data_IF_345417277400
#
_entry.id   IF_345417277400
#
_cell.length_a   1.000
_cell.length_b   1.000
_cell.length_c   1.000
_cell.angle_alpha   90.00
_cell.angle_beta   90.00
_cell.angle_gamma   90.00
#
_symmetry.space_group_name_H-M   'P 1'
#
loop_
_entity.id
_entity.type
_entity.pdbx_description
1 polymer ?
#
# COMPACT_ATOMS: atom_id res chain seq x y z
N UNK A 1 7.69 -18.62 -28.57
CA UNK A 1 6.20 -18.21 -29.78
C UNK A 1 6.18 -16.97 -29.99
N UNK A 2 6.74 -16.28 -30.77
CA UNK A 2 6.37 -14.53 -31.20
C UNK A 2 4.86 -14.85 -31.17
N UNK A 3 3.97 -14.28 -30.35
CA UNK A 3 2.72 -13.80 -30.41
C UNK A 3 2.77 -12.49 -30.71
N UNK A 4 2.77 -12.14 -32.01
CA UNK A 4 2.78 -10.53 -32.65
C UNK A 4 0.88 -10.06 -31.99
N UNK A 5 1.44 -9.61 -31.19
CA UNK A 5 -0.03 -9.10 -30.36
C UNK A 5 0.33 -7.22 -30.64
N UNK A 6 -0.39 -6.81 -31.01
CA UNK A 6 -0.31 -5.43 -31.74
C UNK A 6 -0.28 -4.26 -30.54
N UNK A 7 0.41 -3.71 -30.55
CA UNK A 7 0.53 -2.75 -29.59
C UNK A 7 -0.87 -2.02 -29.47
N UNK A 8 -1.20 -1.80 -27.67
CA UNK A 8 -2.60 -1.49 -26.92
C UNK A 8 -1.78 -0.59 -25.93
N UNK A 9 -1.84 1.27 -26.16
CA UNK A 9 -1.63 2.06 -25.59
C UNK A 9 -2.13 1.94 -24.21
N UNK A 10 -3.21 1.52 -23.80
CA UNK A 10 -3.49 1.55 -22.78
C UNK A 10 -5.36 0.87 -22.41
N UNK A 11 -5.84 0.18 -21.31
CA UNK A 11 -6.72 -0.46 -20.91
C UNK A 11 -7.28 -0.07 -20.02
N UNK A 12 -8.53 0.77 -19.94
CA UNK A 12 -9.12 1.04 -18.22
C UNK A 12 -10.95 0.53 -18.71
N UNK A 13 -11.69 0.81 -17.63
CA UNK A 13 -13.14 0.51 -17.91
C UNK A 13 -13.78 1.51 -18.67
N UNK A 14 -13.91 2.52 -18.75
CA UNK A 14 -14.09 3.80 -19.59
C UNK A 14 -13.50 5.05 -19.24
N UNK A 15 -13.08 5.17 -20.70
CA UNK A 15 -12.01 6.41 -20.75
C UNK A 15 -12.80 7.89 -20.55
N UNK A 16 -14.12 7.47 -20.95
CA UNK A 16 -15.30 8.96 -20.56
C UNK A 16 -15.47 9.39 -19.28
N UNK A 17 -14.77 8.41 -18.05
CA UNK A 17 -14.10 8.84 -16.48
C UNK A 17 -13.31 9.90 -16.54
N UNK A 18 -12.12 10.11 -17.33
CA UNK A 18 -10.94 10.94 -17.65
C UNK A 18 -11.23 12.74 -16.83
N UNK A 19 -12.09 13.10 -17.07
CA UNK A 19 -12.71 14.47 -16.25
C UNK A 19 -13.00 14.63 -15.03
N UNK A 20 -13.62 13.56 -14.63
CA UNK A 20 -13.95 13.11 -13.60
C UNK A 20 -12.69 13.16 -12.95
N UNK A 21 -11.83 12.02 -13.28
CA UNK A 21 -10.67 11.78 -12.71
C UNK A 21 -9.71 13.06 -12.16
N UNK A 22 -9.58 14.00 -13.45
CA UNK A 22 -8.55 15.12 -13.18
C UNK A 22 -8.92 15.99 -12.42
N UNK A 23 -10.64 15.92 -12.05
CA UNK A 23 -10.77 17.12 -10.98
C UNK A 23 -10.77 16.14 -9.53
N UNK A 24 -10.56 15.04 -9.58
CA UNK A 24 -10.54 14.48 -8.09
C UNK A 24 -8.41 14.14 -8.25
N UNK A 25 -7.95 14.23 -8.97
CA UNK A 25 -6.57 14.52 -8.87
C UNK A 25 -6.17 15.69 -8.14
N UNK A 26 -6.79 16.79 -9.12
CA UNK A 26 -6.43 18.40 -8.45
C UNK A 26 -6.77 18.46 -7.10
N UNK A 27 -7.52 17.94 -6.72
CA UNK A 27 -8.08 18.05 -5.26
C UNK A 27 -7.10 16.85 -4.17
N UNK A 28 -6.65 16.10 -4.75
CA UNK A 28 -5.85 15.30 -4.43
C UNK A 28 -4.14 15.75 -4.20
N UNK A 29 -3.50 16.79 -4.87
CA UNK A 29 -2.80 16.98 -5.49
C UNK A 29 -2.46 18.61 -4.19
N UNK A 30 -3.67 19.28 -4.00
CA UNK A 30 -3.46 20.04 -2.70
C UNK A 30 -3.48 19.34 -1.22
N UNK A 31 -3.56 18.01 -1.54
CA UNK A 31 -3.11 17.38 0.09
C UNK A 31 -2.23 16.52 -0.42
N UNK A 32 -1.02 16.81 -1.59
CA UNK A 32 0.35 15.59 -1.20
C UNK A 32 1.53 17.01 -1.79
N UNK A 33 1.52 17.99 -0.60
CA UNK A 33 3.17 18.49 -0.78
C UNK A 33 4.11 17.60 -0.83
N UNK A 34 4.42 17.05 -0.46
CA UNK A 34 5.72 16.24 -0.84
C UNK A 34 6.39 15.84 -2.64
N UNK A 35 5.19 15.08 -3.31
CA UNK A 35 4.98 15.29 -4.38
C UNK A 35 5.09 16.20 -5.49
N UNK A 36 4.44 17.21 -4.95
CA UNK A 36 4.28 18.50 -5.68
C UNK A 36 5.69 19.37 -5.10
N UNK A 37 6.24 19.41 -4.23
CA UNK A 37 7.75 19.83 -3.79
C UNK A 37 8.63 19.68 -4.72
N UNK A 38 8.61 17.95 -4.99
CA UNK A 38 9.55 17.32 -6.02
C UNK A 38 9.42 17.52 -7.07
N UNK A 39 8.19 18.27 -8.07
CA UNK A 39 7.66 18.30 -9.22
C UNK A 39 8.65 19.87 -9.31
N UNK A 40 8.38 20.88 -7.96
CA UNK A 40 8.71 22.30 -8.29
C UNK A 40 10.67 21.93 -7.98
N UNK A 41 10.75 21.42 -7.30
CA UNK A 41 12.66 21.59 -7.08
C UNK A 41 13.35 20.27 -7.98
N UNK A 42 12.76 19.51 -8.91
CA UNK A 42 13.77 18.55 -9.57
C UNK A 42 13.27 19.05 -11.12
N UNK A 43 12.08 19.35 -11.51
CA UNK A 43 10.84 19.99 -12.64
C UNK A 43 12.14 19.88 -13.59
N UNK A 44 12.98 21.07 -13.53
CA UNK A 44 13.65 21.44 -14.90
C UNK A 44 15.00 20.80 -15.39
N UNK A 45 15.54 20.43 -14.33
CA UNK A 45 16.38 19.20 -14.15
C UNK A 45 16.71 17.88 -14.33
N UNK A 46 14.99 17.17 -14.45
CA UNK A 46 14.55 15.82 -14.79
C UNK A 46 15.74 14.82 -14.81
N UNK A 47 16.04 14.61 -13.19
CA UNK A 47 16.38 13.74 -12.86
C UNK A 47 16.54 12.16 -13.14
N UNK A 48 15.14 12.13 -13.84
CA UNK A 48 14.81 10.60 -14.52
C UNK A 48 14.69 10.37 -15.54
N UNK A 49 15.25 11.45 -16.31
CA UNK A 49 15.77 11.21 -18.14
C UNK A 49 15.95 10.09 -18.60
N UNK A 50 15.37 9.48 -19.22
CA UNK A 50 15.86 8.27 -19.72
C UNK A 50 15.20 6.43 -18.77
N UNK A 51 15.16 7.04 -17.85
CA UNK A 51 14.02 6.29 -16.97
C UNK A 51 12.85 5.44 -17.59
N UNK A 52 12.85 3.99 -17.75
CA UNK A 52 11.62 3.16 -18.25
C UNK A 52 11.04 2.63 -16.87
N UNK A 53 9.78 3.29 -16.04
CA UNK A 53 9.77 2.55 -15.08
C UNK A 53 7.91 1.97 -15.26
N UNK A 54 8.31 0.66 -14.66
CA UNK A 54 7.36 -0.28 -14.72
C UNK A 54 6.45 0.06 -12.96
N UNK A 55 5.47 0.35 -13.43
CA UNK A 55 4.34 0.41 -12.09
C UNK A 55 4.20 -1.16 -11.71
N UNK A 56 3.32 -1.55 -10.55
CA UNK A 56 2.54 -2.04 -10.46
C UNK A 56 2.07 -2.02 -8.70
N UNK A 57 1.11 -1.12 -8.77
CA UNK A 57 0.97 -0.28 -7.50
C UNK A 57 -0.89 0.04 -7.76
N UNK A 58 -1.14 0.15 -6.80
CA UNK A 58 -3.12 0.35 -6.81
C UNK A 58 -3.11 1.36 -7.26
N UNK A 59 -4.00 1.49 -8.59
CA UNK A 59 -4.64 2.66 -9.76
C UNK A 59 -5.57 4.10 -8.87
N UNK A 60 -5.20 4.18 -7.82
CA UNK A 60 -6.01 5.35 -7.43
C UNK A 60 -5.92 6.25 -7.80
N UNK A 61 -6.34 7.74 -7.24
CA UNK A 61 -5.84 9.15 -7.45
C UNK A 61 -4.51 9.11 -6.96
N UNK A 62 -4.57 8.79 -5.84
CA UNK A 62 -3.31 9.37 -5.43
C UNK A 62 -1.69 8.76 -6.17
N UNK A 63 -2.01 7.60 -6.83
CA UNK A 63 -1.24 7.02 -7.61
C UNK A 63 -1.24 7.80 -8.80
N UNK A 64 -2.00 8.32 -9.25
CA UNK A 64 -2.17 9.09 -10.45
C UNK A 64 -1.10 10.38 -10.00
N UNK A 65 -1.39 10.68 -8.99
CA UNK A 65 -0.32 12.31 -8.47
C UNK A 65 1.23 11.74 -8.47
N UNK A 66 1.30 10.46 -8.29
CA UNK A 66 2.99 9.68 -8.21
C UNK A 66 2.77 9.59 -10.19
N UNK A 67 2.61 9.09 -11.15
CA UNK A 67 2.92 9.12 -11.80
C UNK A 67 3.12 9.62 -12.99
N UNK A 68 2.11 11.31 -12.47
CA UNK A 68 2.70 12.33 -13.20
C UNK A 68 3.53 13.00 -12.05
N UNK A 69 3.98 12.99 -11.33
CA UNK A 69 5.27 13.46 -10.51
C UNK A 69 6.69 12.85 -11.05
N UNK A 70 6.66 11.37 -11.45
CA UNK A 70 7.63 10.68 -11.78
C UNK A 70 8.11 11.18 -13.33
N UNK A 71 6.98 11.72 -14.14
CA UNK A 71 7.28 12.11 -15.30
C UNK A 71 7.59 12.90 -15.66
N UNK A 72 6.93 14.42 -14.15
CA UNK A 72 7.53 15.24 -14.75
C UNK A 72 8.98 15.70 -14.05
N UNK A 73 9.73 14.92 -13.89
CA UNK A 73 11.07 14.25 -13.01
C UNK A 73 11.69 13.68 -14.76
N UNK A 74 10.99 13.67 -15.78
CA UNK A 74 11.34 12.93 -17.00
C UNK A 74 11.35 11.56 -17.00
N UNK A 75 10.51 10.99 -16.40
CA UNK A 75 10.47 9.00 -16.53
C UNK A 75 9.62 9.05 -18.05
N UNK A 76 9.85 7.99 -18.41
CA UNK A 76 8.56 7.11 -18.72
C UNK A 76 7.58 6.25 -18.05
N UNK A 77 6.62 6.21 -18.04
CA UNK A 77 6.14 5.12 -16.84
C UNK A 77 4.94 4.38 -18.03
N UNK A 78 4.88 3.11 -17.70
CA UNK A 78 3.47 2.35 -17.86
C UNK A 78 3.27 2.16 -16.35
N UNK A 79 1.88 1.27 -16.22
CA UNK A 79 0.82 1.35 -14.99
C UNK A 79 0.32 -0.06 -14.66
N UNK A 80 0.11 -0.51 -13.90
CA UNK A 80 -0.84 -1.66 -13.60
C UNK A 80 -1.58 -1.50 -12.26
N UNK A 81 -2.60 -2.17 -11.94
CA UNK A 81 -2.69 -2.42 -10.60
C UNK A 81 -2.22 -3.44 -10.02
N UNK A 82 -1.81 -3.64 -8.76
CA UNK A 82 -1.65 -4.63 -7.91
C UNK A 82 -3.01 -5.20 -7.13
N UNK A 83 -3.73 -5.18 -7.37
CA UNK A 83 -4.95 -6.05 -6.98
C UNK A 83 -6.39 -5.75 -8.02
N UNK A 84 -6.67 -6.38 -8.24
CA UNK A 84 -7.84 -6.80 -8.98
C UNK A 84 -9.21 -5.80 -8.23
N UNK A 85 -9.09 -5.49 -7.10
CA UNK A 85 -10.44 -4.65 -6.86
C UNK A 85 -9.86 -3.13 -6.21
N UNK A 86 -8.48 -2.70 -6.45
CA UNK A 86 -8.70 -1.46 -6.37
C UNK A 86 -8.37 -0.21 -6.52
N UNK A 87 -8.49 -0.41 -8.07
CA UNK A 87 -8.42 0.36 -9.12
C UNK A 87 -9.65 1.51 -8.92
N UNK A 88 -9.38 2.71 -8.85
CA UNK A 88 -10.00 4.01 -9.21
C UNK A 88 -10.51 4.10 -10.69
N UNK A 89 -11.77 3.62 -11.30
CA UNK A 89 -11.56 3.70 -12.80
C UNK A 89 -11.37 5.07 -13.38
N UNK A 90 -11.83 5.89 -12.43
CA UNK A 90 -12.11 7.34 -13.30
C UNK A 90 -10.19 7.83 -12.77
N UNK A 91 -9.53 7.31 -12.21
CA UNK A 91 -8.12 7.88 -12.39
C UNK A 91 -7.23 7.31 -13.36
N UNK A 92 -7.54 5.88 -14.06
CA UNK A 92 -6.92 5.28 -14.83
C UNK A 92 -7.36 5.60 -15.69
N UNK A 93 -8.60 6.53 -16.31
CA UNK A 93 -8.65 7.10 -17.21
C UNK A 93 -8.45 8.08 -17.53
N UNK A 94 -8.27 9.29 -16.39
CA UNK A 94 -7.39 10.55 -16.17
C UNK A 94 -5.91 10.39 -16.77
N UNK A 95 -5.34 8.60 -16.45
CA UNK A 95 -4.13 9.30 -16.75
C UNK A 95 -3.64 8.44 -17.74
N UNK A 96 -4.55 7.51 -18.26
CA UNK A 96 -4.87 6.76 -19.59
C UNK A 96 -4.90 8.54 -21.09
N UNK A 97 -5.85 9.28 -20.69
CA UNK A 97 -6.13 10.34 -21.39
C UNK A 97 -4.97 11.46 -21.39
N UNK A 98 -4.00 11.35 -20.48
CA UNK A 98 -2.72 11.82 -21.01
C UNK A 98 -1.70 11.58 -21.94
N UNK A 99 -2.26 10.10 -22.18
CA UNK A 99 -1.42 9.64 -23.34
C UNK A 99 -0.62 8.48 -22.73
N UNK A 100 -0.77 8.60 -21.05
CA UNK A 100 0.51 7.19 -20.45
C UNK A 100 -0.01 6.11 -20.28
N UNK A 101 0.81 4.52 -20.80
CA UNK A 101 0.51 3.44 -20.82
C UNK A 101 -0.31 2.64 -19.66
N UNK A 102 -1.39 3.14 -19.25
CA UNK A 102 -2.25 2.41 -17.90
C UNK A 102 -3.27 1.12 -18.46
N UNK A 103 -2.92 0.06 -17.99
CA UNK A 103 -3.51 -0.94 -17.89
C UNK A 103 -4.24 -1.65 -16.63
N UNK A 104 -5.24 -1.04 -16.10
CA UNK A 104 -6.00 -0.86 -14.84
C UNK A 104 -7.48 -1.17 -14.68
N UNK A 105 -8.16 -1.62 -14.36
CA UNK A 105 -9.99 -1.32 -14.04
C UNK A 105 -10.45 -1.88 -12.80
N UNK A 106 -11.27 -1.40 -12.04
CA UNK A 106 -11.66 -2.35 -10.82
C UNK A 106 -12.49 -3.46 -11.40
N UNK A 107 -12.70 -4.81 -10.40
CA UNK A 107 -12.95 -6.36 -11.10
C UNK A 107 -12.66 -6.78 -12.03
N UNK A 108 -10.92 -6.68 -12.77
CA UNK A 108 -10.35 -7.35 -13.04
C UNK A 108 -10.62 -8.90 -12.93
N UNK A 109 -10.37 -10.29 -13.44
CA UNK A 109 -10.15 -11.43 -13.19
C UNK A 109 -8.54 -11.74 -12.91
N UNK A 110 -8.62 -12.99 -12.59
CA UNK A 110 -6.72 -13.26 -12.49
C UNK A 110 -6.10 -13.08 -14.10
N UNK A 111 -6.62 -13.90 -15.01
CA UNK A 111 -5.58 -13.51 -16.14
C UNK A 111 -6.11 -12.32 -16.68
N UNK A 112 -6.92 -11.45 -16.41
CA UNK A 112 -6.94 -10.22 -17.02
C UNK A 112 -5.61 -9.06 -16.28
N UNK A 113 -5.61 -10.08 -15.31
CA UNK A 113 -4.57 -9.11 -13.89
C UNK A 113 -3.43 -9.19 -14.23
N UNK A 114 -3.10 -10.52 -14.48
CA UNK A 114 -1.51 -11.00 -14.99
C UNK A 114 -1.19 -10.34 -16.25
N UNK A 115 -2.13 -10.51 -17.35
CA UNK A 115 -2.42 -9.33 -18.46
C UNK A 115 -1.70 -7.81 -18.29
N UNK A 116 -2.50 -7.12 -16.98
CA UNK A 116 -2.27 -5.85 -17.59
C UNK A 116 -0.73 -5.63 -16.83
N UNK A 117 -0.08 -6.72 -15.94
CA UNK A 117 1.27 -6.44 -15.79
C UNK A 117 2.40 -6.68 -16.75
N UNK A 118 1.87 -7.95 -17.22
CA UNK A 118 2.84 -7.93 -18.52
C UNK A 118 2.56 -6.91 -19.53
N UNK A 119 1.52 -6.08 -19.58
CA UNK A 119 1.57 -5.26 -21.01
C UNK A 119 2.79 -4.06 -20.10
N UNK A 120 2.94 -3.74 -18.77
CA UNK A 120 3.94 -2.83 -18.21
C UNK A 120 5.12 -2.86 -18.70
N UNK A 121 5.74 -3.83 -18.74
CA UNK A 121 7.25 -4.49 -19.17
C UNK A 121 7.89 -3.59 -20.61
N UNK A 122 7.04 -3.10 -21.30
CA UNK A 122 7.65 -2.73 -22.58
C UNK A 122 6.79 -1.28 -23.13
N UNK A 123 7.53 -0.47 -23.53
CA UNK A 123 7.00 0.73 -23.64
C UNK A 123 6.65 1.20 -25.29
N UNK A 124 6.25 2.36 -25.67
CA UNK A 124 5.36 2.06 -26.68
C UNK A 124 5.78 1.21 -28.17
N UNK A 125 5.12 1.46 -29.35
CA UNK A 125 5.27 0.86 -30.43
C UNK A 125 6.32 -0.06 -30.60
N UNK A 126 7.73 0.56 -30.34
CA UNK A 126 9.39 0.14 -30.67
C UNK A 126 9.40 -1.11 -28.89
N UNK A 127 8.60 -1.38 -28.42
CA UNK A 127 8.49 -2.12 -27.60
C UNK A 127 9.99 -2.31 -26.79
N UNK A 128 10.25 -0.86 -26.23
CA UNK A 128 11.52 -0.51 -25.60
C UNK A 128 11.48 -1.38 -24.04
N UNK A 129 12.04 -1.87 -23.73
CA UNK A 129 12.33 -3.09 -22.24
C UNK A 129 12.30 -2.14 -21.12
N UNK A 130 11.43 -1.99 -19.77
CA UNK A 130 11.43 -1.43 -18.60
C UNK A 130 13.14 -1.44 -18.36
N UNK A 131 13.59 -0.28 -17.68
CA UNK A 131 14.52 -0.25 -17.10
C UNK A 131 14.98 0.04 -15.21
N UNK A 132 13.42 -0.07 -15.09
CA UNK A 132 13.51 0.30 -13.21
C UNK A 132 12.25 -0.05 -13.54
N UNK A 133 12.04 -0.61 -11.84
CA UNK A 133 10.50 -1.23 -11.51
C UNK A 133 10.15 -0.55 -9.94
N UNK A 134 8.59 -0.21 -9.63
CA UNK A 134 8.31 0.66 -8.63
C UNK A 134 7.03 -0.40 -8.47
N UNK A 135 7.10 -1.32 -7.48
CA UNK A 135 6.61 -2.92 -7.35
C UNK A 135 5.51 -2.49 -5.56
N UNK A 136 4.58 -3.08 -5.69
CA UNK A 136 3.49 -3.32 -4.41
C UNK A 136 3.01 -4.49 -4.18
N UNK A 137 3.87 -5.54 -3.39
CA UNK A 137 3.43 -6.86 -3.33
C UNK A 137 4.33 -7.88 -3.95
N UNK A 138 4.99 -7.54 -4.84
CA UNK A 138 6.11 -8.01 -5.71
C UNK A 138 5.83 -8.96 -7.19
N UNK A 139 4.54 -8.81 -7.21
CA UNK A 139 4.33 -9.37 -8.97
C UNK A 139 4.74 -9.11 -9.86
N UNK A 140 4.77 -7.68 -10.28
CA UNK A 140 5.56 -7.48 -11.00
C UNK A 140 7.36 -8.07 -11.19
N UNK A 141 7.59 -7.68 -10.04
CA UNK A 141 9.09 -8.29 -9.70
C UNK A 141 9.32 -9.69 -10.30
N UNK A 142 8.31 -10.58 -9.76
CA UNK A 142 8.22 -12.27 -9.40
C UNK A 142 7.94 -12.19 -11.28
N UNK A 143 7.26 -11.78 -11.65
CA UNK A 143 6.20 -11.68 -13.28
C UNK A 143 8.16 -11.43 -14.60
N UNK A 144 9.19 -10.18 -13.99
CA UNK A 144 9.73 -9.97 -14.65
C UNK A 144 11.37 -11.14 -14.26
N UNK A 145 11.27 -11.56 -13.32
CA UNK A 145 12.68 -12.22 -12.72
C UNK A 145 12.06 -14.41 -13.18
N UNK A 146 10.76 -14.63 -12.87
CA UNK A 146 10.71 -15.48 -13.24
C UNK A 146 10.15 -16.25 -14.72
N UNK A 147 9.31 -15.27 -15.36
CA UNK A 147 9.13 -15.18 -17.03
C UNK A 147 9.62 -14.60 -17.84
N UNK A 148 10.20 -13.54 -17.30
CA UNK A 148 11.24 -12.34 -18.59
C UNK A 148 12.88 -12.36 -17.93
N UNK A 149 13.49 -13.58 -17.29
CA UNK A 149 14.79 -13.21 -16.19
C UNK A 149 15.66 -12.47 -17.81
N UNK A 150 15.21 -12.39 -19.06
CA UNK A 150 16.34 -11.20 -19.93
C UNK A 150 16.37 -10.67 -19.55
N UNK A 151 15.01 -9.63 -19.14
CA UNK A 151 14.94 -7.94 -18.99
C UNK A 151 16.31 -7.79 -17.68
N UNK A 152 16.13 -8.91 -16.62
CA UNK A 152 16.89 -8.44 -15.63
C UNK A 152 17.61 -7.60 -15.71
N UNK A 153 18.50 -7.45 -16.86
CA UNK A 153 20.24 -6.94 -16.81
C UNK A 153 20.19 -6.06 -17.53
N UNK A 154 18.93 -5.32 -18.03
CA UNK A 154 18.63 -3.58 -18.28
C UNK A 154 18.09 -2.98 -17.05
N UNK A 155 17.66 -3.43 -15.64
CA UNK A 155 17.11 -2.99 -15.03
C UNK A 155 18.34 -2.44 -13.73
N UNK A 156 18.05 -1.06 -13.39
CA UNK A 156 18.93 -0.41 -12.51
C UNK A 156 19.07 -0.28 -11.15
N UNK A 157 17.45 -0.37 -11.04
CA UNK A 157 17.16 -1.40 -9.59
C UNK A 157 15.64 -1.16 -9.26
N UNK A 158 14.62 -1.34 -8.40
CA UNK A 158 13.49 -1.64 -8.10
C UNK A 158 13.32 -0.83 -6.13
N UNK A 159 12.32 -0.28 -6.15
CA UNK A 159 11.65 0.28 -5.16
C UNK A 159 10.36 -0.63 -4.65
N UNK A 160 10.17 -1.10 -3.04
CA UNK A 160 8.81 -2.09 -2.84
C UNK A 160 8.45 -1.22 -2.03
N UNK A 161 6.85 -1.08 -2.09
CA UNK A 161 5.96 -0.63 -0.82
C UNK A 161 5.51 -0.92 0.31
N UNK A 162 5.51 -2.47 0.01
CA UNK A 162 4.85 -3.27 1.19
C UNK A 162 5.46 -4.70 1.70
N UNK A 163 5.06 -5.00 2.87
CA UNK A 163 5.97 -6.01 3.28
C UNK A 163 5.78 -6.89 3.14
N UNK A 164 4.94 -7.49 2.21
CA UNK A 164 5.02 -8.77 1.21
C UNK A 164 5.92 -8.88 0.31
N UNK A 165 5.58 -7.72 -0.54
CA UNK A 165 6.96 -7.54 -1.74
C UNK A 165 8.39 -7.65 -0.81
N UNK A 166 8.62 -6.88 0.38
CA UNK A 166 9.76 -6.80 1.06
C UNK A 166 10.47 -8.09 1.23
N UNK A 167 8.96 -9.16 2.11
CA UNK A 167 9.17 -10.36 2.62
C UNK A 167 9.94 -11.22 0.91
N UNK A 168 9.40 -10.90 0.01
CA UNK A 168 9.61 -11.95 -1.15
C UNK A 168 11.03 -11.66 -1.81
N UNK A 169 11.63 -9.98 -1.76
CA UNK A 169 13.10 -9.48 -2.18
C UNK A 169 13.91 -10.29 -0.75
N UNK A 170 14.19 -10.20 0.38
CA UNK A 170 15.02 -10.83 1.29
C UNK A 170 14.86 -12.39 1.17
N UNK A 171 13.50 -13.19 0.62
CA UNK A 171 13.61 -14.76 -0.24
C UNK A 171 14.90 -14.81 -0.80
N UNK A 172 14.45 -13.62 -2.09
CA UNK A 172 15.09 -13.30 -3.05
C UNK A 172 17.05 -13.92 -3.22
N UNK A 173 17.09 -12.00 -1.64
CA UNK A 173 18.59 -12.23 -1.42
C UNK A 173 19.38 -13.49 -1.06
N UNK A 174 18.61 -14.49 0.02
CA UNK A 174 18.71 -15.30 0.70
C UNK A 174 19.36 -16.85 -0.34
N UNK A 175 18.89 -16.75 -1.96
CA UNK A 175 18.71 -17.53 -2.60
C UNK A 175 19.65 -17.16 -3.55
N UNK A 176 19.96 -15.76 -3.78
CA UNK A 176 21.44 -15.76 -4.54
C UNK A 176 20.53 -15.00 -6.09
N UNK A 177 18.90 -14.99 -6.08
CA UNK A 177 17.86 -14.82 -6.86
C UNK A 177 17.98 -13.27 -7.53
N UNK A 178 18.19 -12.07 -6.72
CA UNK A 178 17.87 -10.82 -6.70
C UNK A 178 19.07 -10.23 -7.56
N UNK A 179 19.01 -10.16 -8.86
CA UNK A 179 19.77 -9.81 -10.04
C UNK A 179 20.21 -7.78 -10.20
N UNK A 180 19.44 -7.36 -8.88
CA UNK A 180 19.53 -5.88 -8.75
C UNK A 180 19.34 -5.40 -7.48
N UNK A 181 19.64 -4.30 -7.73
CA UNK A 181 19.51 -3.54 -6.01
C UNK A 181 18.04 -3.16 -5.72
N UNK A 182 17.41 -3.31 -4.43
CA UNK A 182 16.35 -3.13 -4.04
C UNK A 182 15.96 -1.78 -3.14
N UNK A 183 15.54 -1.22 -3.09
CA UNK A 183 14.71 0.31 -1.76
C UNK A 183 13.69 -0.55 -1.78
N UNK A 184 13.51 -1.43 0.37
CA UNK A 184 12.27 -1.07 0.89
C UNK A 184 11.92 0.20 1.41
N UNK A 185 10.40 0.31 0.58
CA UNK A 185 10.35 1.47 1.25
C UNK A 185 9.60 1.49 2.42
N UNK A 186 8.76 0.31 2.21
CA UNK A 186 7.65 -0.40 3.94
C UNK A 186 8.48 0.52 4.63
N UNK A 187 9.82 -0.23 5.44
CA UNK A 187 10.41 0.12 6.51
C UNK A 187 11.35 1.49 6.42
N UNK A 188 11.23 2.46 5.75
CA UNK A 188 11.05 4.01 5.58
C UNK A 188 10.31 3.98 6.68
N UNK A 189 10.92 5.14 7.77
CA UNK A 189 9.94 5.71 8.58
C UNK A 189 8.78 6.93 8.48
N UNK A 190 9.50 7.39 7.52
CA UNK A 190 8.21 8.27 7.08
C UNK A 190 6.92 7.40 5.89
N UNK A 191 7.24 5.89 5.93
CA UNK A 191 6.12 5.11 5.08
C UNK A 191 5.37 4.63 6.65
N UNK A 192 6.09 3.51 7.17
CA UNK A 192 5.97 2.51 8.26
C UNK A 192 4.95 2.95 9.30
N UNK A 193 5.72 4.15 9.49
CA UNK A 193 4.66 5.37 10.94
C UNK A 193 3.72 6.23 10.64
N UNK A 194 3.29 6.18 9.24
CA UNK A 194 2.46 6.99 8.51
C UNK A 194 1.66 6.30 7.96
N UNK A 195 1.54 5.54 7.02
CA UNK A 195 0.98 5.19 5.82
C UNK A 195 0.28 3.58 6.33
N UNK A 196 0.81 2.64 6.93
CA UNK A 196 0.81 1.51 8.04
C UNK A 196 -0.02 2.23 9.32
N UNK A 197 0.48 2.82 10.04
CA UNK A 197 -0.04 3.24 11.14
C UNK A 197 -2.01 4.53 10.88
N UNK A 198 -1.19 5.27 10.39
CA UNK A 198 -2.40 6.68 9.87
C UNK A 198 -2.75 6.19 9.12
N UNK A 199 -2.94 5.81 8.20
CA UNK A 199 -3.62 5.03 6.83
C UNK A 199 -4.14 4.23 6.83
N UNK A 200 -4.65 3.23 7.52
CA UNK A 200 -5.08 2.07 8.42
C UNK A 200 -5.95 3.00 9.04
N UNK A 201 -5.24 3.73 10.30
CA UNK A 201 -6.36 4.64 11.17
C UNK A 201 -7.82 5.36 10.51
N UNK A 202 -7.56 5.94 9.59
CA UNK A 202 -8.27 6.46 8.69
C UNK A 202 -9.30 5.97 7.95
N UNK A 203 -8.46 4.57 7.26
CA UNK A 203 -9.61 4.52 6.05
C UNK A 203 -10.04 2.86 6.36
N UNK A 204 -10.03 2.32 7.40
CA UNK A 204 -10.07 1.27 8.10
C UNK A 204 -12.09 1.55 8.42
N UNK A 205 -11.88 2.06 9.00
CA UNK A 205 -13.07 2.95 9.80
C UNK A 205 -14.34 3.81 8.83
N UNK A 206 -13.55 3.91 7.73
CA UNK A 206 -14.07 4.19 6.53
C UNK A 206 -14.95 3.52 5.65
N UNK A 207 -14.28 2.50 5.23
CA UNK A 207 -15.28 1.43 4.73
C UNK A 207 -15.90 0.61 5.48
N UNK A 208 -15.67 0.16 6.62
CA UNK A 208 -16.73 -0.28 8.04
C UNK A 208 -18.05 0.36 7.41
N UNK A 209 -17.91 1.68 7.49
CA UNK A 209 -18.83 2.38 7.59
C UNK A 209 -19.51 2.74 6.04
N UNK A 210 -18.85 2.74 5.07
CA UNK A 210 -19.59 2.73 3.89
C UNK A 210 -20.12 1.50 3.20
N UNK A 211 -19.29 0.22 3.99
CA UNK A 211 -20.10 -0.86 3.23
C UNK A 211 -21.02 -1.28 4.32
N UNK A 212 -21.47 -0.54 5.32
CA UNK A 212 -22.47 -1.45 6.21
C UNK A 212 -23.52 -0.29 7.00
N UNK A 213 -22.77 0.92 6.80
CA UNK A 213 -23.76 1.87 7.50
C UNK A 213 -24.04 1.75 9.52
N UNK A 214 -22.94 0.96 9.36
CA UNK A 214 -22.93 0.38 11.11
C UNK A 214 -22.22 1.39 12.07
N UNK A 215 -23.10 2.05 12.83
CA UNK A 215 -23.07 2.87 14.23
C UNK A 215 -21.48 1.98 14.91
N UNK A 216 -20.85 2.87 15.20
CA UNK A 216 -19.31 1.95 15.37
C UNK A 216 -19.09 2.21 17.26
N UNK A 217 -19.89 3.77 17.44
CA UNK A 217 -20.51 3.56 19.20
C UNK A 217 -20.92 2.39 19.86
N UNK A 218 -19.92 2.33 21.34
CA UNK A 218 -20.56 0.73 21.81
C UNK A 218 -20.61 -0.67 21.30
N UNK A 219 -20.30 -0.67 19.60
CA UNK A 219 -19.62 -2.13 19.10
C UNK A 219 -18.72 -2.67 20.16
N UNK A 220 -18.55 -4.07 20.23
CA UNK A 220 -17.12 -4.88 20.65
C UNK A 220 -16.65 -5.12 19.41
N UNK A 221 -15.27 -4.60 19.19
CA UNK A 221 -14.31 -5.04 17.66
C UNK A 221 -13.49 -5.62 18.36
N UNK A 222 -13.04 -6.80 17.66
CA UNK A 222 -11.62 -7.58 18.04
C UNK A 222 -10.91 -6.90 16.70
N UNK A 223 -9.63 -6.17 17.17
CA UNK A 223 -8.19 -6.18 16.18
C UNK A 223 -7.41 -7.01 16.15
N UNK A 224 -6.70 -7.95 15.24
CA UNK A 224 -6.16 -9.41 15.54
C UNK A 224 -4.79 -8.48 14.86
N UNK A 225 -4.23 -8.22 16.13
CA UNK A 225 -2.36 -8.20 15.49
C UNK A 225 -2.28 -6.21 16.11
N UNK A 226 -1.07 -5.61 16.54
CA UNK A 226 -1.17 -4.92 17.21
C UNK A 226 0.62 -4.44 16.73
N UNK A 227 0.88 -4.34 15.41
CA UNK A 227 1.68 -4.01 14.39
C UNK A 227 1.29 -2.36 14.48
N UNK A 228 1.66 -1.80 13.25
CA UNK A 228 1.45 -0.31 12.54
C UNK A 228 0.43 -0.40 12.42
N UNK A 229 -0.11 -1.22 11.66
CA UNK A 229 -1.30 -1.63 11.30
C UNK A 229 -2.45 -2.03 12.08
N UNK A 230 -2.38 -2.23 13.18
CA UNK A 230 -2.97 -3.16 14.17
C UNK A 230 -3.39 -1.45 15.14
N UNK A 231 -2.37 -0.85 15.43
CA UNK A 231 -1.80 0.17 16.53
C UNK A 231 -2.94 1.75 15.43
N UNK A 232 -3.15 1.61 14.14
CA UNK A 232 -3.69 2.60 13.72
C UNK A 232 -5.26 2.28 13.99
N UNK A 233 -5.83 1.16 13.15
CA UNK A 233 -7.21 0.60 13.33
C UNK A 233 -7.76 0.22 14.82
N UNK A 234 -7.05 0.23 15.49
CA UNK A 234 -7.24 0.12 17.28
C UNK A 234 -7.92 0.92 17.48
N UNK A 235 -6.57 2.56 17.41
CA UNK A 235 -7.08 3.74 17.76
C UNK A 235 -7.97 4.14 17.52
N UNK A 236 -8.27 4.43 15.98
CA UNK A 236 -9.79 4.62 15.31
C UNK A 236 -10.85 3.98 15.58
N UNK A 237 -11.21 2.98 15.96
CA UNK A 237 -12.54 2.50 16.48
C UNK A 237 -12.34 2.56 17.72
N UNK A 238 -11.14 3.05 18.88
CA UNK A 238 -11.53 3.36 19.80
C UNK A 238 -12.26 4.98 20.12
N UNK A 239 -11.37 5.90 19.06
CA UNK A 239 -11.95 6.85 19.13
C UNK A 239 -13.27 7.31 18.17
N UNK A 240 -14.25 6.03 17.54
CA UNK A 240 -15.26 6.20 17.03
C UNK A 240 -16.19 5.56 18.78
N UNK A 241 -15.79 5.32 19.83
CA UNK A 241 -16.20 4.98 20.51
C UNK A 241 -16.50 3.59 20.67
N UNK A 242 -16.30 2.73 19.77
CA UNK A 242 -16.53 1.00 20.33
C UNK A 242 -15.69 0.61 21.30
N UNK A 243 -15.90 -0.34 22.11
CA UNK A 243 -14.98 -1.17 22.92
C UNK A 243 -13.73 -2.23 22.36
N UNK A 244 -12.71 -2.02 21.92
CA UNK A 244 -11.71 -2.56 21.55
C UNK A 244 -11.28 -3.41 22.18
N UNK A 245 -10.88 -4.79 21.64
CA UNK A 245 -10.21 -5.68 22.49
C UNK A 245 -9.11 -5.96 21.11
N UNK A 246 -7.96 -6.40 21.63
CA UNK A 246 -6.62 -6.72 20.71
C UNK A 246 -6.50 -8.09 20.75
N UNK A 247 -5.97 -8.93 19.64
CA UNK A 247 -4.85 -9.83 20.05
C UNK A 247 -4.00 -9.73 19.70
N UNK A 248 -2.69 -10.44 19.94
CA UNK A 248 -1.48 -10.31 19.58
C UNK A 248 -0.61 -11.20 19.93
N UNK A 249 0.63 -12.08 19.15
CA UNK A 249 1.82 -13.25 19.09
C UNK A 249 2.88 -12.39 20.05
N UNK A 250 3.25 -10.92 19.58
CA UNK A 250 4.49 -10.24 20.25
C UNK A 250 4.45 -10.29 21.56
N UNK A 251 4.93 -10.24 22.44
CA UNK A 251 4.96 -9.79 23.96
C UNK A 251 5.33 -7.93 24.38
N UNK A 252 5.90 -8.12 23.16
CA UNK A 252 6.08 -5.93 23.59
C UNK A 252 4.80 -5.38 22.77
N UNK A 253 4.29 -5.54 21.35
CA UNK A 253 3.33 -5.34 20.92
C UNK A 253 2.14 -5.13 22.19
N UNK A 254 2.16 -6.50 22.67
CA UNK A 254 0.78 -6.85 23.29
C UNK A 254 1.14 -6.32 25.12
N UNK A 255 2.20 -5.81 24.88
CA UNK A 255 2.55 -4.99 26.19
C UNK A 255 2.13 -3.45 25.65
N UNK A 256 2.48 -3.38 24.74
CA UNK A 256 2.19 -1.63 24.32
C UNK A 256 0.30 -1.16 24.09
N UNK A 257 0.31 -2.82 23.44
CA UNK A 257 -1.93 -2.46 23.24
C UNK A 257 -2.41 -2.38 24.89
N UNK A 258 -1.82 -3.20 25.60
CA UNK A 258 -2.27 -2.61 27.37
C UNK A 258 -2.16 -1.42 27.77
N UNK A 259 -0.77 -0.83 27.37
CA UNK A 259 -0.69 0.33 28.07
C UNK A 259 -1.19 1.65 27.34
N UNK A 260 -1.67 1.24 26.16
CA UNK A 260 -2.49 2.20 25.56
C UNK A 260 -4.12 2.61 26.13
N UNK A 261 -4.25 1.06 26.60
CA UNK A 261 -5.73 0.77 27.29
C UNK A 261 -6.81 -0.04 26.68
N UNK A 262 -5.89 -1.15 25.77
CA UNK A 262 -6.96 -2.03 25.32
C UNK A 262 -6.56 -2.98 25.86
N UNK A 263 -7.88 -4.06 26.29
CA UNK A 263 -8.12 -5.06 26.67
C UNK A 263 -6.80 -6.22 25.57
N UNK A 264 -6.31 -7.10 26.04
CA UNK A 264 -5.28 -8.23 25.28
C UNK A 264 -5.96 -9.69 25.46
N UNK A 265 -6.33 -10.32 24.61
CA UNK A 265 -7.20 -11.44 24.39
C UNK A 265 -6.73 -12.45 23.46
N UNK A 266 -6.77 -13.64 23.69
CA UNK A 266 -6.76 -14.45 22.40
C UNK A 266 -8.21 -14.38 21.34
N UNK A 267 -8.43 -14.87 20.80
CA UNK A 267 -9.53 -14.71 19.40
C UNK A 267 -10.39 -15.57 19.86
N UNK A 268 -10.23 -17.08 20.20
CA UNK A 268 -11.02 -18.04 20.78
C UNK A 268 -12.34 -17.39 21.73
N UNK A 269 -11.46 -16.61 22.59
CA UNK A 269 -11.85 -16.28 24.01
C UNK A 269 -13.39 -15.14 23.90
N UNK A 270 -12.50 -14.39 22.47
CA UNK A 270 -13.81 -13.01 22.48
C UNK A 270 -14.76 -12.97 20.81
N UNK A 271 -14.27 -13.96 20.31
CA UNK A 271 -14.97 -13.35 19.56
C UNK A 271 -16.52 -13.73 19.20
N UNK A 272 -16.81 -14.71 20.13
CA UNK A 272 -18.21 -15.12 20.39
C UNK A 272 -19.28 -13.42 20.91
N UNK A 273 -19.10 -12.91 20.97
CA UNK A 273 -19.34 -11.57 21.51
C UNK A 273 -18.65 -10.26 20.42
N UNK A 274 -17.78 -10.58 19.65
CA UNK A 274 -17.86 -9.47 18.65
C UNK A 274 -18.91 -9.12 17.84
N UNK A 275 -18.48 -7.60 17.39
CA UNK A 275 -19.83 -7.24 16.72
C UNK A 275 -18.94 -6.72 14.78
N UNK A 276 -17.74 -6.69 15.14
CA UNK A 276 -16.33 -7.14 14.22
C UNK A 276 -15.38 -7.66 14.50
N UNK A 277 -14.81 -7.87 14.03
CA UNK A 277 -13.59 -9.06 13.29
C UNK A 277 -12.89 -7.92 12.54
N UNK A 278 -11.84 -7.70 13.05
CA UNK A 278 -10.93 -6.92 11.55
C UNK A 278 -9.54 -7.91 11.87
N UNK A 279 -8.76 -8.09 10.62
CA UNK A 279 -7.30 -8.69 10.75
C UNK A 279 -6.63 -7.59 10.68
N UNK A 280 -5.40 -7.54 10.77
CA UNK A 280 -4.12 -6.97 10.48
C UNK A 280 -2.59 -7.09 10.17
N UNK A 281 -2.46 -8.53 10.36
CA UNK A 281 -1.68 -9.57 10.98
C UNK A 281 -0.27 -9.13 9.48
N UNK A 282 -1.09 -9.52 8.56
CA UNK A 282 0.27 -9.60 7.46
C UNK A 282 0.12 -11.23 7.16
N UNK A 283 -0.16 -12.06 8.16
CA UNK A 283 -0.01 -13.60 8.33
C UNK A 283 -0.93 -14.15 7.67
N UNK A 284 -1.02 -15.55 7.97
CA UNK A 284 -2.63 -16.36 7.32
C UNK A 284 -3.21 -17.41 8.52
N UNK A 285 -4.38 -17.64 8.14
CA UNK A 285 -5.02 -18.49 9.03
C UNK A 285 -5.20 -17.70 10.53
N UNK A 286 -5.61 -16.34 10.41
CA UNK A 286 -5.86 -15.64 11.64
C UNK A 286 -7.24 -16.22 12.05
N UNK A 287 -8.34 -15.87 11.11
CA UNK A 287 -9.77 -16.21 11.58
C UNK A 287 -10.00 -17.74 10.73
N UNK A 288 -10.13 -18.83 11.02
CA UNK A 288 -10.62 -19.43 10.29
C UNK A 288 -11.68 -20.35 11.15
N UNK A 289 -12.42 -21.54 10.41
CA UNK A 289 -13.89 -22.56 10.49
C UNK A 289 -13.96 -22.09 12.13
N UNK A 290 -13.17 -22.77 12.84
CA UNK A 290 -13.83 -22.93 14.27
C UNK A 290 -13.92 -21.13 14.86
N UNK A 291 -13.43 -19.96 14.16
CA UNK A 291 -14.12 -18.94 15.09
C UNK A 291 -15.17 -18.40 14.48
N UNK A 292 -15.54 -18.70 12.99
CA UNK A 292 -16.55 -18.37 12.39
C UNK A 292 -18.36 -19.25 13.26
N UNK A 293 -17.58 -20.74 13.89
CA UNK A 293 -18.78 -21.34 14.57
C UNK A 293 -19.10 -20.30 15.66
N UNK A 294 -18.02 -20.36 16.10
CA UNK A 294 -18.13 -19.32 17.58
C UNK A 294 -18.81 -18.10 17.60
N UNK A 295 -18.70 -17.46 16.28
CA UNK A 295 -18.93 -15.92 16.33
C UNK A 295 -20.58 -15.88 16.41
N UNK A 296 -21.10 -14.76 16.77
CA UNK A 296 -22.27 -14.40 17.09
C UNK A 296 -23.49 -13.79 15.78
N UNK A 297 -24.34 -14.13 15.82
CA UNK A 297 -25.23 -13.47 14.43
C UNK A 297 -25.00 -12.33 14.14
N UNK A 298 -25.13 -11.90 12.76
CA UNK A 298 -24.64 -10.52 11.62
C UNK A 298 -23.30 -10.10 12.25
N UNK A 299 -22.07 -10.61 12.87
CA UNK A 299 -21.04 -10.48 13.11
C UNK A 299 -20.11 -9.80 11.67
N UNK A 300 -19.80 -8.45 11.71
CA UNK A 300 -18.70 -8.33 10.38
C UNK A 300 -17.48 -8.68 10.42
N UNK A 301 -17.11 -9.27 9.60
CA UNK A 301 -15.59 -9.72 9.08
C UNK A 301 -15.09 -9.05 7.95
N UNK A 302 -13.50 -9.18 8.37
CA UNK A 302 -12.93 -7.45 7.30
C UNK A 302 -10.93 -7.88 7.87
N UNK A 303 -10.66 -7.82 6.59
CA UNK A 303 -9.00 -7.67 6.88
C UNK A 303 -8.72 -6.47 6.23
N UNK A 304 -7.58 -5.61 6.55
CA UNK A 304 -6.95 -4.82 6.54
C UNK A 304 -5.38 -4.98 5.89
N UNK A 305 -5.12 -6.30 6.23
CA UNK A 305 -3.61 -6.73 5.78
C UNK A 305 -3.82 -6.91 4.10
N UNK A 306 -2.61 -7.08 3.15
CA UNK A 306 -2.59 -6.63 2.02
C UNK A 306 -2.84 -8.01 1.45
N UNK A 307 -2.64 -9.21 1.76
CA UNK A 307 -3.31 -10.13 1.34
C UNK A 307 -5.06 -11.16 1.77
N UNK A 308 -5.34 -11.89 1.05
CA UNK A 308 -6.79 -12.78 1.60
C UNK A 308 -6.47 -13.37 2.24
N UNK A 309 -5.37 -14.07 2.72
CA UNK A 309 -5.05 -15.15 3.25
C UNK A 309 -4.83 -15.50 4.79
N UNK A 310 -5.70 -14.06 5.57
CA UNK A 310 -5.74 -14.07 6.89
C UNK A 310 -7.37 -14.54 7.06
N UNK A 311 -8.23 -14.59 6.56
CA UNK A 311 -9.36 -15.01 6.77
C UNK A 311 -9.74 -16.42 5.98
N UNK A 312 -10.04 -17.44 6.51
CA UNK A 312 -10.12 -18.78 5.82
C UNK A 312 -11.67 -18.62 4.99
N UNK A 313 -11.63 -18.00 3.80
CA UNK A 313 -12.63 -17.48 2.90
C UNK A 313 -13.48 -18.66 2.34
N UNK A 314 -12.45 -20.12 2.19
CA UNK A 314 -12.45 -21.04 1.41
C UNK A 314 -13.26 -22.14 2.52
N UNK A 315 -13.37 -22.08 3.92
CA UNK A 315 -14.12 -22.29 4.54
C UNK A 315 -15.59 -22.19 4.29
N UNK A 316 -15.81 -20.96 4.54
CA UNK A 316 -17.04 -20.11 4.48
C UNK A 316 -17.92 -20.37 2.80
N UNK A 317 -16.98 -20.33 1.99
CA UNK A 317 -17.85 -21.02 0.55
C UNK A 317 -18.10 -22.63 0.37
N UNK A 318 -17.00 -23.22 1.57
CA UNK A 318 -17.35 -24.64 1.32
C UNK A 318 -18.83 -25.44 1.97
N UNK A 319 -19.01 -24.42 3.31
CA UNK A 319 -19.65 -24.50 4.00
C UNK A 319 -21.23 -23.59 3.99
N UNK A 320 -21.40 -22.64 3.12
CA UNK A 320 -22.46 -22.09 2.92
C UNK A 320 -22.18 -21.42 1.57
N UNK A 321 -23.49 -21.13 1.07
CA UNK A 321 -23.65 -20.45 0.04
C UNK A 321 -23.64 -18.83 0.23
N UNK A 322 -22.45 -18.34 -0.78
CA UNK A 322 -22.49 -16.56 -0.74
C UNK A 322 -23.73 -16.11 -1.60
N UNK A 323 -24.56 -15.36 -0.74
CA UNK A 323 -25.32 -14.42 -0.89
C UNK A 323 -24.73 -12.74 -0.97
N UNK A 324 -24.84 -12.37 -2.00
CA UNK A 324 -23.94 -11.13 -2.53
C UNK A 324 -25.03 -9.98 -2.04
N UNK A 325 -25.09 -9.18 -0.82
CA UNK A 325 -25.80 -8.04 -0.65
C UNK A 325 -25.94 -6.86 -1.40
N UNK A 326 -24.92 -6.70 -1.77
CA UNK A 326 -24.10 -5.44 -2.61
C UNK A 326 -22.68 -5.69 -2.49
N UNK A 327 -22.42 -5.08 -3.80
CA UNK A 327 -21.01 -4.90 -4.36
C UNK A 327 -19.43 -5.20 -2.80
N UNK A 328 -19.13 -6.14 -2.90
CA UNK A 328 -17.81 -5.99 -2.04
C UNK A 328 -18.71 -6.62 -0.31
N UNK A 329 -19.82 -6.61 -0.38
CA UNK A 329 -20.50 -6.95 0.79
C UNK A 329 -20.99 -8.41 0.97
N UNK A 330 -21.21 -9.82 1.03
CA UNK A 330 -21.02 -10.87 0.99
C UNK A 330 -21.72 -11.12 2.47
N UNK A 331 -23.17 -12.56 2.58
CA UNK A 331 -23.21 -13.05 3.51
C UNK A 331 -23.05 -14.54 3.23
N UNK A 332 -22.60 -14.84 4.79
CA UNK A 332 -22.22 -16.55 4.81
C UNK A 332 -23.34 -16.77 5.95
N UNK A 333 -23.91 -17.78 5.89
CA UNK A 333 -25.00 -18.86 7.11
C UNK A 333 -24.35 -19.83 7.76
N UNK A 334 -23.41 -19.89 8.70
CA UNK A 334 -22.82 -20.92 9.43
C UNK A 334 -23.43 -21.32 10.73
N UNK A 335 -24.19 -22.36 10.60
CA UNK A 335 -24.67 -23.11 11.89
C UNK A 335 -26.25 -22.01 11.91
N UNK A 336 -26.57 -21.35 11.01
CA UNK A 336 -28.11 -20.39 11.51
C UNK A 336 -27.55 -18.95 11.98
N UNK A 337 -26.26 -18.96 11.99
CA UNK A 337 -25.83 -17.24 12.23
C UNK A 337 -25.09 -16.53 10.77
N UNK A 338 -25.69 -16.03 10.44
CA UNK A 338 -25.07 -14.97 9.09
C UNK A 338 -23.76 -14.45 9.43
N UNK A 339 -22.32 -14.71 8.80
CA UNK A 339 -21.33 -14.28 8.77
C UNK A 339 -21.23 -12.90 7.71
N UNK A 340 -21.02 -11.73 8.17
CA UNK A 340 -20.99 -10.41 7.00
C UNK A 340 -19.40 -10.50 7.03
N UNK A 341 -19.13 -10.96 5.51
CA UNK A 341 -17.60 -10.51 5.20
C UNK A 341 -17.77 -9.51 4.25
N UNK A 342 -16.79 -8.76 4.50
CA UNK A 342 -16.25 -7.69 3.56
C UNK A 342 -15.01 -7.96 2.35
N UNK A 343 -15.10 -7.10 1.50
CA UNK A 343 -14.20 -7.35 0.29
C UNK A 343 -13.69 -8.70 -0.28
N UNK A 344 -14.35 -9.52 0.45
CA UNK A 344 -14.20 -11.70 -0.04
C UNK A 344 -12.82 -11.51 0.88
N UNK A 345 -12.68 -11.06 2.12
CA UNK A 345 -11.25 -11.17 2.88
C UNK A 345 -10.14 -10.31 2.26
N UNK A 346 -10.01 -9.77 1.35
CA UNK A 346 -8.79 -8.66 0.95
C UNK A 346 -8.98 -7.42 1.64
N UNK A 347 -8.36 -6.39 1.25
CA UNK A 347 -7.89 -5.06 2.11
C UNK A 347 -9.28 -4.68 2.02
N UNK A 348 -10.05 -3.96 2.97
CA UNK A 348 -11.22 -3.50 3.13
C UNK A 348 -11.01 -2.27 2.90
N UNK A 349 -10.00 -1.65 3.16
CA UNK A 349 -10.34 0.07 2.88
C UNK A 349 -10.47 0.42 1.09
N UNK A 350 -10.07 -0.55 0.32
CA UNK A 350 -9.86 -0.60 -1.38
C UNK A 350 -10.77 -1.21 -1.31
N UNK A 351 -11.49 -2.17 -1.53
CA UNK A 351 -12.36 -3.14 -1.86
C UNK A 351 -13.88 -2.17 -1.15
N UNK A 352 -13.81 -1.54 0.02
CA UNK A 352 -15.20 -0.91 0.09
C UNK A 352 -15.24 0.63 0.38
N UNK A 353 -13.69 0.88 0.08
CA UNK A 353 -13.87 2.46 0.47
C UNK A 353 -12.87 2.97 -0.69
N UNK A 354 -11.64 4.06 -0.70
CA UNK A 354 -10.93 4.43 -1.81
C UNK A 354 -9.63 4.48 -1.14
N UNK A 355 -9.18 3.64 -0.06
CA UNK A 355 -8.13 3.42 0.63
C UNK A 355 -7.72 4.40 1.52
N UNK A 356 -5.98 5.12 1.61
CA UNK A 356 -5.49 5.82 2.05
C UNK A 356 -5.70 7.20 2.07
N UNK A 357 -5.79 8.02 2.65
CA UNK A 357 -5.91 9.96 2.26
C UNK A 357 -4.81 10.08 1.68
N UNK A 358 -4.74 11.36 1.11
CA UNK A 358 -3.69 11.64 -0.10
C UNK A 358 -2.74 12.68 0.86
N UNK A 359 -2.62 13.23 1.91
CA UNK A 359 -1.68 13.60 2.77
C UNK A 359 -0.85 12.25 3.41
N UNK A 360 -1.42 11.20 3.45
CA UNK A 360 -0.76 10.36 3.99
C UNK A 360 -0.31 9.14 2.76
N UNK A 361 -0.71 9.10 1.41
CA UNK A 361 0.02 8.58 0.40
C UNK A 361 1.13 9.54 0.11
N UNK A 362 0.62 10.64 0.05
CA UNK A 362 2.13 11.89 -0.13
C UNK A 362 3.44 11.48 0.40
N UNK A 363 3.52 10.78 2.08
CA UNK A 363 4.74 10.67 2.42
C UNK A 363 4.94 9.20 1.68
N UNK A 364 4.53 8.47 1.30
CA UNK A 364 4.79 6.99 0.92
C UNK A 364 5.11 7.21 -0.54
N UNK A 365 4.28 8.12 -1.23
CA UNK A 365 4.68 8.20 -2.72
C UNK A 365 5.88 9.29 -2.95
N UNK A 366 6.74 10.29 -2.15
CA UNK A 366 7.47 10.91 -2.19
C UNK A 366 8.34 9.74 -1.54
N UNK A 367 8.18 9.23 -0.52
CA UNK A 367 9.65 7.55 -0.60
C UNK A 367 10.05 7.10 -2.09
N UNK A 368 8.69 6.96 -2.81
CA UNK A 368 8.74 5.66 -3.99
C UNK A 368 9.98 6.94 -5.00
N UNK A 369 8.90 8.15 -5.03
CA UNK A 369 9.76 9.17 -5.75
C UNK A 369 11.49 9.09 -5.85
N UNK A 370 11.96 9.48 -4.67
CA UNK A 370 13.12 9.74 -4.34
C UNK A 370 13.92 8.27 -4.45
N UNK A 371 13.34 7.23 -4.02
CA UNK A 371 13.80 5.87 -4.47
C UNK A 371 14.39 5.61 -5.55
N UNK A 372 13.57 6.03 -6.77
CA UNK A 372 13.78 5.82 -7.80
C UNK A 372 14.82 6.66 -8.54
N UNK A 373 14.83 8.09 -7.55
CA UNK A 373 15.88 9.13 -8.65
C UNK A 373 17.32 8.38 -7.90
N UNK A 374 17.15 7.91 -6.27
CA UNK A 374 18.26 7.09 -5.97
C UNK A 374 19.31 6.45 -6.77
N UNK A 375 17.93 5.35 -6.95
CA UNK A 375 18.56 4.15 -7.95
C UNK A 375 18.73 4.30 -9.37
N UNK A 376 18.16 5.28 -10.09
CA UNK A 376 18.43 5.68 -11.52
C UNK A 376 20.03 6.50 -11.02
N UNK A 377 19.92 7.41 -10.66
CA UNK A 377 21.45 8.20 -10.61
C UNK A 377 22.66 7.68 -9.65
N UNK A 378 22.43 6.62 -9.05
CA UNK A 378 23.98 6.01 -8.19
C UNK A 378 23.79 4.69 -8.09
N UNK A 379 22.67 4.00 -9.13
CA UNK A 379 23.04 2.71 -9.18
C UNK A 379 24.16 1.76 -8.87
N UNK A 380 25.21 2.34 -9.36
CA UNK A 380 26.42 1.51 -9.47
C UNK A 380 27.08 1.91 -7.62
N UNK A 381 26.51 2.49 -6.78
CA UNK A 381 26.75 2.38 -5.15
C UNK A 381 25.84 1.48 -4.46
N UNK A 382 25.25 0.42 -5.49
CA UNK A 382 24.42 -0.20 -4.46
C UNK A 382 24.80 -2.08 -5.22
N UNK A 383 24.79 -3.07 -3.99
CA UNK A 383 25.06 -4.37 -4.58
C UNK A 383 23.57 -4.92 -4.62
N UNK A 384 23.38 -5.83 -5.46
CA UNK A 384 22.62 -6.70 -5.77
C UNK A 384 21.77 -7.28 -3.96
N UNK A 385 21.59 -6.39 -3.32
CA UNK A 385 20.85 -6.67 -2.23
C UNK A 385 19.49 -5.76 -1.54
N UNK A 386 18.93 -5.76 -0.66
CA UNK A 386 18.01 -5.11 -0.33
C UNK A 386 18.42 -4.11 1.09
N UNK A 387 18.12 -2.44 0.37
CA UNK A 387 18.44 -1.14 1.18
C UNK A 387 17.18 -0.69 2.18
N UNK A 388 17.62 0.32 2.86
CA UNK A 388 16.35 1.32 3.31
C UNK A 388 16.67 2.45 2.36
N UNK A 389 16.11 3.53 2.45
CA UNK A 389 16.03 4.46 1.97
C UNK A 389 16.71 5.29 2.66
N UNK A 390 18.03 6.03 2.11
CA UNK A 390 19.16 6.31 3.43
C UNK A 390 18.08 7.59 4.41
N UNK A 391 18.82 7.49 5.69
CA UNK A 391 18.01 8.60 6.16
C UNK A 391 17.89 10.25 6.24
N UNK A 392 18.92 10.53 5.29
CA UNK A 392 18.70 12.04 5.10
C UNK A 392 17.48 11.85 3.78
N UNK A 393 17.32 11.12 3.41
CA UNK A 393 15.83 11.27 2.33
C UNK A 393 14.91 10.87 3.13
N UNK A 394 14.82 10.13 3.89
CA UNK A 394 13.56 9.47 5.12
C UNK A 394 13.15 10.92 5.74
N UNK A 395 14.32 11.80 6.66
CA UNK A 395 14.07 12.93 7.06
C UNK A 395 13.06 14.20 6.01
N UNK A 396 13.81 13.81 4.27
CA UNK A 396 13.68 14.99 3.87
C UNK A 396 12.02 14.66 3.47
N UNK A 397 11.56 13.79 3.42
CA UNK A 397 10.03 13.20 3.12
C UNK A 397 9.05 13.87 3.87
N UNK A 398 9.65 13.94 5.49
CA UNK A 398 8.87 14.53 6.31
C UNK A 398 9.31 15.92 5.75
N UNK A 399 9.86 16.39 6.43
CA UNK A 399 10.11 17.59 6.07
C UNK A 399 9.31 18.96 5.49
N UNK A 400 9.11 18.25 3.92
CA UNK A 400 8.46 18.47 2.78
C UNK A 400 7.17 18.38 2.94
N UNK A 401 6.32 17.53 3.77
CA UNK A 401 4.98 18.19 4.68
C UNK A 401 4.49 19.01 5.59
N UNK A 402 5.59 18.96 6.46
CA UNK A 402 5.61 20.14 7.43
C UNK A 402 4.59 21.33 7.41
N UNK A 403 5.37 22.00 6.37
CA UNK A 403 5.03 23.44 6.14
C UNK A 403 2.55 23.49 5.62
N UNK A 404 2.86 22.00 5.13
CA UNK A 404 1.20 22.08 4.42
C UNK A 404 0.23 21.67 5.81
N UNK A 405 1.05 21.68 7.27
CA UNK A 405 0.10 21.62 8.33
C UNK A 405 0.48 22.16 9.30
N UNK A 406 1.30 23.38 9.52
CA UNK A 406 1.52 24.51 10.11
C UNK A 406 2.50 24.63 11.19
N UNK A 407 3.42 23.09 11.05
CA UNK A 407 4.27 22.84 11.80
C UNK A 407 5.55 23.76 12.08
N UNK A 408 6.26 23.75 12.68
CA UNK A 408 7.51 24.87 13.05
C UNK A 408 8.36 23.88 13.58
N UNK A 409 9.45 24.17 12.83
CA UNK A 409 10.99 23.16 14.15
C UNK A 409 11.34 23.69 14.62
N UNK A 410 12.03 23.59 15.96
CA UNK A 410 13.08 24.26 16.73
C UNK A 410 14.26 23.83 15.94
N UNK A 411 15.23 25.06 16.34
CA UNK A 411 16.44 24.89 15.23
C UNK A 411 17.45 24.96 16.42
N UNK A 412 18.66 23.51 15.87
CA UNK A 412 19.38 23.65 17.03
C UNK A 412 20.38 24.59 17.13
N UNK A 413 20.91 24.94 18.26
CA UNK A 413 22.32 25.80 18.12
C UNK A 413 23.41 24.71 17.97
N UNK A 414 24.48 25.33 17.38
CA UNK A 414 25.96 25.02 17.51
C UNK A 414 25.86 23.94 18.16
N UNK A 415 26.31 24.62 19.76
CA UNK A 415 26.47 23.86 20.94
C UNK A 415 25.72 23.11 21.30
N UNK A 416 24.18 23.04 21.02
CA UNK A 416 23.56 21.83 20.99
C UNK A 416 23.66 20.57 20.14
N UNK A 417 24.03 20.87 18.69
CA UNK A 417 24.21 20.06 17.82
C UNK A 417 25.53 18.88 18.31
N UNK A 418 26.34 19.99 18.79
CA UNK A 418 27.80 19.33 19.32
C UNK A 418 27.77 17.87 20.54
N UNK A 419 26.93 19.11 21.53
CA UNK A 419 26.69 18.12 22.71
C UNK A 419 25.73 16.25 22.65
N UNK A 420 24.89 16.20 21.43
CA UNK A 420 24.00 15.43 21.04
C UNK A 420 24.69 14.55 19.92
N UNK A 421 25.75 15.43 19.16
CA UNK A 421 27.16 14.31 18.15
C UNK A 421 26.24 14.16 17.14
N UNK A 422 25.41 15.45 16.19
CA UNK A 422 24.58 15.26 15.02
C UNK A 422 24.73 16.82 14.55
N UNK A 423 24.57 16.88 13.45
CA UNK A 423 24.65 18.73 12.59
C UNK A 423 23.37 19.00 12.50
N UNK A 424 23.49 20.70 12.67
CA UNK A 424 22.09 21.78 12.81
C UNK A 424 21.38 20.68 11.90
N UNK A 425 21.63 20.66 11.22
CA UNK A 425 20.64 20.06 9.76
C UNK A 425 20.00 18.67 9.81
N UNK A 426 20.57 17.84 10.30
CA UNK A 426 20.47 16.72 10.43
C UNK A 426 21.41 15.84 9.64
N UNK A 427 21.34 14.48 9.57
CA UNK A 427 19.98 13.39 10.03
C UNK A 427 20.27 12.94 12.15
N UNK A 428 19.12 13.38 12.18
CA UNK A 428 18.81 13.98 13.94
C UNK A 428 18.95 12.34 14.57
N UNK A 429 18.73 11.54 14.04
CA UNK A 429 19.07 9.65 14.49
C UNK A 429 19.74 9.24 13.74
N UNK A 430 20.83 8.26 14.10
CA UNK A 430 21.23 6.79 13.20
C UNK A 430 20.42 6.85 12.54
N UNK A 431 21.07 5.79 11.65
CA UNK A 431 20.59 4.75 10.02
C UNK A 431 19.58 4.00 10.65
N UNK A 432 20.02 3.21 11.85
CA UNK A 432 19.45 2.05 12.67
C UNK A 432 18.06 2.38 13.42
N UNK A 433 17.62 3.88 13.67
CA UNK A 433 16.61 4.13 14.42
C UNK A 433 15.16 4.28 13.87
N UNK A 434 14.27 3.78 14.51
CA UNK A 434 13.36 3.20 13.83
C UNK A 434 11.95 4.02 14.84
N UNK A 435 12.46 5.25 15.17
CA UNK A 435 11.39 5.74 16.52
C UNK A 435 9.92 5.14 16.85
#
# INVERSE_FOLDING_TARGET
MSTNTAYVPFKVKDISLADWGRKEIELAEAEMPGLISLREEYGDSQPLKGARIAGCLHMTIQTAVLIETLQALGAEVTWSSCNIFSTQDQAAAAIAATGTNVYAWKGMNEEEFDWCIEQTLFFGEDKKPLNMILDDGGDLTNMVLDRYPELAAGINGLSEETTTGVHRLYERVKNGTLPMPAININDSVTKSKFDNKYGCKESAVDAIRRATDIMLAGKRVVVCGYGDVGKGTAASFKGAGSIVTVTEIDPICALQAAMDGFEVKKLETVVGNADIVITTTGNKGIVRGEHFEAMKDKVIVANIGHFDNEIDVPYLNNNSEKVEIKPQVDKYNINGKDIILLAEGRLVNLGCATGHPSFVMSNSFTNQTLAQMELWNNAKAYKNEVYMLPKHLDEKVAYLHLAKIGVELTELSKDQADYIGVTQEGPYKPEHYRY
#
